data_IF_334764711495
#
_entry.id   IF_334764711495
#
_cell.length_a   1.000
_cell.length_b   1.000
_cell.length_c   1.000
_cell.angle_alpha   90.00
_cell.angle_beta   90.00
_cell.angle_gamma   90.00
#
_symmetry.space_group_name_H-M   'P 1'
#
loop_
_entity.id
_entity.type
_entity.pdbx_description
1 polymer ?
#
# COMPACT_ATOMS: atom_id res chain seq x y z
N UNK A 1 15.70 72.47 3.04
CA UNK A 1 14.95 71.00 2.94
C UNK A 1 15.65 70.07 2.08
N UNK A 2 16.25 69.29 2.93
CA UNK A 2 15.27 67.91 3.86
C UNK A 2 14.51 67.04 3.58
N UNK A 3 14.39 65.82 3.26
CA UNK A 3 12.82 65.06 3.28
C UNK A 3 13.36 64.49 1.99
N UNK A 4 14.06 63.40 1.39
CA UNK A 4 13.56 62.48 0.70
C UNK A 4 14.79 61.74 0.75
N UNK A 5 15.03 60.55 2.07
CA UNK A 5 15.51 59.30 2.39
C UNK A 5 15.07 58.66 3.85
N UNK A 6 14.00 59.03 4.11
CA UNK A 6 13.29 57.98 5.57
C UNK A 6 12.17 57.52 4.55
N UNK A 7 11.91 57.00 3.61
CA UNK A 7 10.94 56.11 3.22
C UNK A 7 10.92 54.99 2.37
N UNK A 8 12.32 54.93 1.86
CA UNK A 8 12.96 53.92 0.96
C UNK A 8 13.42 52.59 1.81
N UNK A 9 13.73 52.72 3.19
CA UNK A 9 14.14 51.76 4.28
C UNK A 9 13.23 51.27 4.69
N UNK A 10 11.91 51.23 5.10
CA UNK A 10 10.83 50.98 5.84
C UNK A 10 10.42 49.49 4.58
N UNK A 11 10.18 50.10 3.12
CA UNK A 11 9.58 49.18 2.35
C UNK A 11 10.62 47.88 1.78
N UNK A 12 11.86 48.35 1.93
CA UNK A 12 12.56 47.09 1.71
C UNK A 12 13.10 46.49 2.46
N UNK A 13 13.18 46.40 3.79
CA UNK A 13 12.37 46.08 5.24
C UNK A 13 11.58 45.02 5.14
N UNK A 14 10.28 45.57 5.03
CA UNK A 14 9.20 44.98 4.62
C UNK A 14 9.25 43.73 3.28
N UNK A 15 9.87 44.27 2.54
CA UNK A 15 9.92 43.14 1.20
C UNK A 15 10.56 42.20 1.46
N UNK A 16 11.83 42.20 2.38
CA UNK A 16 12.78 41.53 2.90
C UNK A 16 12.06 40.22 3.80
N UNK A 17 11.40 40.65 4.76
CA UNK A 17 10.69 40.18 5.80
C UNK A 17 9.44 39.41 4.96
N UNK A 18 9.04 39.56 3.93
CA UNK A 18 8.09 39.11 3.44
C UNK A 18 8.61 38.10 2.43
N UNK A 19 9.72 38.11 1.59
CA UNK A 19 10.10 36.88 1.02
C UNK A 19 10.43 36.20 1.73
N UNK A 20 11.49 36.68 3.56
CA UNK A 20 11.81 35.58 4.00
C UNK A 20 10.86 34.57 4.70
N UNK A 21 9.43 35.17 4.88
CA UNK A 21 7.91 34.31 5.41
C UNK A 21 7.75 33.55 4.34
N UNK A 22 7.75 34.00 3.11
CA UNK A 22 7.34 33.34 2.47
C UNK A 22 8.43 32.09 2.10
N UNK A 23 9.64 32.21 2.02
CA UNK A 23 10.75 31.02 2.03
C UNK A 23 10.42 30.08 3.16
N UNK A 24 10.50 30.53 4.48
CA UNK A 24 10.17 29.97 5.76
C UNK A 24 8.97 29.04 5.66
N UNK A 25 8.06 29.06 4.86
CA UNK A 25 6.91 28.44 4.70
C UNK A 25 7.07 27.63 3.91
N UNK A 26 8.26 27.64 2.60
CA UNK A 26 8.36 27.17 1.66
C UNK A 26 9.38 25.67 2.05
N UNK A 27 10.12 25.62 3.97
CA UNK A 27 10.79 24.81 3.84
C UNK A 27 10.31 24.10 4.61
N UNK A 28 9.55 23.15 4.92
CA UNK A 28 8.98 21.93 5.69
C UNK A 28 8.17 21.20 4.22
N UNK A 29 9.01 20.61 3.64
CA UNK A 29 8.92 18.66 2.60
C UNK A 29 10.37 18.13 2.56
N UNK A 30 10.79 17.81 3.85
CA UNK A 30 12.02 16.64 3.78
C UNK A 30 10.59 15.28 3.17
N UNK A 31 10.20 15.13 1.78
CA UNK A 31 8.71 14.69 1.20
C UNK A 31 9.71 13.26 0.76
N UNK A 32 10.14 12.51 2.17
CA UNK A 32 10.33 11.02 1.75
C UNK A 32 9.41 10.25 0.84
N UNK A 33 10.58 10.08 -0.28
CA UNK A 33 9.77 10.16 -1.45
C UNK A 33 9.24 8.11 -1.12
N UNK A 34 7.82 8.24 -0.98
CA UNK A 34 6.59 6.90 -0.79
C UNK A 34 7.51 5.78 -1.28
N UNK A 35 7.73 4.39 -0.74
CA UNK A 35 8.01 3.46 -1.12
C UNK A 35 6.78 2.87 -2.09
N UNK A 36 6.87 2.24 -3.00
CA UNK A 36 5.78 1.96 -4.14
C UNK A 36 5.92 0.14 -4.38
N UNK A 37 4.75 -0.44 -4.30
CA UNK A 37 4.57 -1.78 -4.22
C UNK A 37 3.64 -1.82 -5.54
N UNK A 38 3.62 -3.29 -5.66
CA UNK A 38 3.10 -3.77 -6.52
C UNK A 38 1.69 -5.05 -6.13
N UNK A 39 1.01 -5.29 -6.01
CA UNK A 39 0.67 -6.68 -5.18
C UNK A 39 -0.28 -7.01 -6.45
N UNK A 40 0.26 -8.13 -6.47
CA UNK A 40 -0.31 -9.25 -7.50
C UNK A 40 -1.21 -10.18 -7.06
N UNK A 41 -2.21 -10.82 -8.00
CA UNK A 41 -2.38 -12.21 -7.46
C UNK A 41 -3.01 -13.29 -8.46
N UNK A 42 -2.95 -14.36 -8.32
CA UNK A 42 -3.33 -15.08 -9.16
C UNK A 42 -4.52 -16.51 -8.56
N UNK A 43 -5.45 -16.60 -9.62
CA UNK A 43 -6.33 -17.98 -9.17
C UNK A 43 -5.98 -19.16 -9.64
N UNK A 44 -4.68 -19.28 -10.42
CA UNK A 44 -4.42 -20.34 -11.22
C UNK A 44 -3.86 -21.71 -10.13
N UNK A 45 -4.27 -23.09 -10.37
CA UNK A 45 -3.28 -24.24 -9.30
C UNK A 45 -2.32 -24.58 -9.40
N UNK A 46 -1.92 -24.19 -10.81
CA UNK A 46 -0.38 -24.43 -11.95
C UNK A 46 0.40 -23.47 -11.97
N UNK A 47 1.15 -23.56 -13.18
CA UNK A 47 1.61 -22.30 -13.62
C UNK A 47 0.98 -20.97 -13.19
N UNK A 48 1.15 -20.46 -12.15
CA UNK A 48 0.80 -18.84 -11.85
C UNK A 48 0.68 -17.96 -12.60
N UNK A 49 -0.38 -17.50 -13.36
CA UNK A 49 -0.39 -16.23 -13.92
C UNK A 49 -0.78 -15.03 -13.13
N UNK A 50 -0.03 -14.49 -12.69
CA UNK A 50 -0.16 -13.20 -11.88
C UNK A 50 -0.77 -11.93 -12.86
N UNK A 51 -1.77 -11.37 -12.22
CA UNK A 51 -2.45 -10.02 -12.55
C UNK A 51 -2.22 -8.74 -11.35
N UNK A 52 -2.59 -7.45 -11.40
CA UNK A 52 -2.40 -6.77 -11.09
C UNK A 52 -3.62 -7.16 -9.82
N UNK A 53 -3.62 -6.28 -8.38
CA UNK A 53 -4.47 -6.46 -8.01
C UNK A 53 -4.67 -5.25 -7.48
N UNK A 54 -3.10 -4.33 -6.49
CA UNK A 54 -3.36 -3.04 -6.46
C UNK A 54 -2.40 -2.88 -6.37
N UNK A 55 -2.00 -0.92 -6.05
CA UNK A 55 -0.62 -0.80 -6.57
C UNK A 55 -0.31 -0.16 -4.31
N UNK A 56 0.49 0.07 -3.77
CA UNK A 56 0.27 0.55 -2.76
C UNK A 56 1.53 1.19 -2.32
N UNK A 57 1.67 2.95 -2.23
CA UNK A 57 2.63 3.59 -1.10
C UNK A 57 2.36 3.63 0.07
N UNK A 58 3.75 3.57 0.60
CA UNK A 58 4.14 3.61 1.92
C UNK A 58 5.00 4.52 2.47
N UNK A 59 4.23 6.14 2.64
CA UNK A 59 4.99 7.24 2.89
C UNK A 59 5.52 7.36 4.41
N UNK A 60 6.82 7.12 4.55
CA UNK A 60 7.65 7.26 5.57
C UNK A 60 7.16 5.93 6.18
N UNK A 61 8.81 5.41 6.70
CA UNK A 61 8.62 3.83 7.76
C UNK A 61 8.33 4.15 9.00
N UNK A 62 8.38 5.10 9.45
CA UNK A 62 8.47 5.69 10.89
C UNK A 62 7.00 6.01 10.90
N UNK A 63 5.75 6.08 10.19
CA UNK A 63 4.74 6.95 9.79
C UNK A 63 3.70 5.92 9.99
N UNK A 64 4.13 4.54 9.02
CA UNK A 64 3.06 3.31 8.70
C UNK A 64 2.37 3.85 7.67
N UNK A 65 2.24 5.26 7.28
CA UNK A 65 0.87 5.43 6.55
C UNK A 65 0.94 4.89 5.39
N UNK A 66 0.12 4.58 4.74
CA UNK A 66 -0.74 3.72 3.12
C UNK A 66 -1.57 4.41 2.52
N UNK A 67 -1.27 4.04 1.08
CA UNK A 67 -2.04 4.51 0.59
C UNK A 67 -2.45 3.24 -0.61
N UNK A 68 -3.60 2.80 -0.87
CA UNK A 68 -3.71 1.69 -1.59
C UNK A 68 -4.86 1.52 -2.52
N UNK A 69 -4.47 1.88 -3.89
CA UNK A 69 -5.39 1.76 -4.86
C UNK A 69 -5.93 0.66 -5.61
N UNK A 70 -6.52 -0.25 -5.41
CA UNK A 70 -7.22 -1.39 -5.86
C UNK A 70 -8.13 -1.68 -6.85
N UNK A 71 -7.61 -2.67 -8.21
CA UNK A 71 -8.21 -2.85 -9.05
C UNK A 71 -9.67 -3.86 -8.88
N UNK A 72 -10.63 -3.67 -9.18
CA UNK A 72 -12.08 -4.44 -9.46
C UNK A 72 -11.87 -6.04 -9.78
N UNK A 73 -12.41 -6.80 -9.33
CA UNK A 73 -12.53 -8.07 -9.80
C UNK A 73 -13.37 -8.12 -11.38
N UNK A 74 -12.90 -8.71 -12.29
CA UNK A 74 -13.80 -8.75 -13.41
C UNK A 74 -14.91 -10.42 -13.21
N UNK A 75 -16.11 -10.07 -13.73
CA UNK A 75 -16.82 -11.07 -14.03
C UNK A 75 -16.03 -13.00 -14.12
N UNK A 76 -15.00 -12.86 -15.09
CA UNK A 76 -14.43 -13.70 -15.39
C UNK A 76 -13.43 -14.07 -13.36
N UNK A 77 -12.69 -13.27 -12.97
CA UNK A 77 -11.95 -13.45 -12.33
C UNK A 77 -13.09 -13.81 -10.83
N UNK A 78 -14.23 -13.08 -10.53
CA UNK A 78 -15.45 -13.52 -10.31
C UNK A 78 -15.59 -15.60 -10.03
N UNK A 79 -15.84 -15.78 -11.41
CA UNK A 79 -15.72 -16.80 -11.71
C UNK A 79 -14.84 -17.91 -11.38
N UNK A 80 -13.82 -17.46 -11.47
CA UNK A 80 -12.53 -18.52 -11.41
C UNK A 80 -12.42 -18.18 -9.64
N UNK A 81 -12.71 -17.35 -9.26
CA UNK A 81 -12.12 -17.29 -7.57
C UNK A 81 -13.35 -18.36 -6.95
N UNK A 82 -14.47 -18.31 -7.43
CA UNK A 82 -15.90 -19.33 -7.45
C UNK A 82 -15.34 -20.89 -7.56
N UNK A 83 -14.58 -21.05 -8.74
CA UNK A 83 -14.46 -22.09 -9.00
C UNK A 83 -13.30 -22.98 -8.23
N UNK A 84 -12.39 -22.22 -8.01
CA UNK A 84 -11.22 -22.17 -6.70
C UNK A 84 -11.29 -22.49 -5.58
N UNK A 85 -12.30 -21.76 -4.97
CA UNK A 85 -12.74 -22.03 -4.06
C UNK A 85 -13.95 -23.76 -3.33
N UNK A 86 -14.51 -23.73 -4.35
CA UNK A 86 -15.39 -24.97 -4.64
C UNK A 86 -14.37 -26.40 -4.63
N UNK A 87 -13.03 -25.89 -5.23
CA UNK A 87 -12.32 -26.91 -5.66
C UNK A 87 -11.12 -27.03 -4.44
N UNK A 88 -11.47 -26.13 -3.19
CA UNK A 88 -10.24 -25.73 -2.11
C UNK A 88 -9.13 -25.68 -2.61
N UNK A 89 -8.96 -24.80 -3.92
CA UNK A 89 -7.73 -24.40 -4.29
C UNK A 89 -6.99 -23.03 -3.58
N UNK A 90 -5.83 -22.67 -4.12
CA UNK A 90 -5.00 -21.69 -3.51
C UNK A 90 -5.36 -20.40 -4.09
N UNK A 91 -5.11 -19.11 -3.26
CA UNK A 91 -5.33 -17.89 -3.88
C UNK A 91 -3.78 -17.67 -3.55
N UNK A 92 -3.35 -17.36 -4.46
CA UNK A 92 -1.82 -16.95 -4.42
C UNK A 92 -1.91 -15.14 -4.25
N UNK A 93 -0.81 -14.55 -3.71
CA UNK A 93 -0.83 -13.28 -3.53
C UNK A 93 1.02 -12.98 -3.57
N UNK A 94 1.47 -11.89 -4.78
CA UNK A 94 2.41 -11.94 -4.50
C UNK A 94 3.10 -10.30 -4.41
N UNK A 95 3.90 -9.80 -3.54
CA UNK A 95 4.47 -8.04 -3.30
C UNK A 95 5.83 -7.80 -4.53
N UNK A 96 5.72 -7.17 -4.74
CA UNK A 96 7.21 -6.58 -5.54
C UNK A 96 7.02 -5.11 -5.27
N UNK A 97 8.57 -4.88 -5.08
CA UNK A 97 9.19 -3.46 -4.51
C UNK A 97 9.23 -3.05 -6.29
N UNK A 98 8.57 -1.42 -6.74
CA UNK A 98 9.07 -1.28 -7.76
C UNK A 98 10.18 -0.49 -7.75
N UNK A 99 10.71 -0.23 -6.87
CA UNK A 99 12.56 0.65 -6.91
C UNK A 99 13.76 -0.46 -7.07
N UNK A 100 13.33 -2.19 -6.82
CA UNK A 100 13.77 -2.95 -6.47
C UNK A 100 13.09 -4.40 -7.65
N UNK A 101 13.11 -4.59 -8.08
CA UNK A 101 12.03 -5.41 -8.85
C UNK A 101 12.36 -6.92 -8.23
N UNK A 102 13.79 -7.37 -8.37
CA UNK A 102 14.25 -8.51 -7.73
C UNK A 102 13.44 -9.35 -6.53
N UNK A 103 13.32 -7.71 -5.68
CA UNK A 103 12.66 -7.91 -4.25
C UNK A 103 11.34 -8.58 -4.33
N UNK A 104 10.94 -9.41 -4.57
CA UNK A 104 9.78 -10.13 -4.28
C UNK A 104 9.35 -10.80 -3.13
N UNK A 105 7.97 -10.74 -2.27
CA UNK A 105 7.64 -12.01 -1.68
C UNK A 105 6.00 -12.59 -1.89
N UNK A 106 6.05 -13.66 -1.42
CA UNK A 106 4.82 -14.16 -1.91
C UNK A 106 3.93 -14.80 -0.59
N UNK A 107 2.50 -15.00 -0.22
CA UNK A 107 2.12 -15.49 0.43
C UNK A 107 0.64 -16.21 -0.25
N UNK A 108 -0.13 -17.02 0.46
CA UNK A 108 -0.99 -17.64 0.02
C UNK A 108 -1.99 -18.22 1.39
N UNK A 109 -3.26 -18.23 0.52
CA UNK A 109 -4.49 -18.52 1.95
C UNK A 109 -5.39 -19.29 0.63
N UNK A 110 -6.31 -20.62 1.04
CA UNK A 110 -7.10 -21.15 0.69
C UNK A 110 -8.14 -20.27 0.17
N UNK A 111 -8.43 -20.47 -1.02
CA UNK A 111 -9.72 -19.68 -1.99
C UNK A 111 -10.94 -19.12 -1.34
N UNK A 112 -11.31 -20.43 -0.41
CA UNK A 112 -12.80 -19.94 -0.10
C UNK A 112 -12.64 -19.43 1.32
N UNK A 113 -11.82 -19.06 1.81
CA UNK A 113 -11.86 -18.23 2.87
C UNK A 113 -11.85 -16.49 2.92
N UNK A 114 -10.69 -16.36 1.07
CA UNK A 114 -11.40 -14.94 0.48
C UNK A 114 -12.57 -14.86 0.41
N UNK A 115 -13.18 -16.11 -0.34
CA UNK A 115 -14.66 -15.78 -1.36
C UNK A 115 -15.39 -15.39 -0.50
N UNK A 116 -15.18 -16.59 0.60
CA UNK A 116 -16.61 -16.57 1.59
C UNK A 116 -16.43 -14.97 2.59
N UNK A 117 -15.07 -14.19 3.07
CA UNK A 117 -14.96 -13.24 3.49
C UNK A 117 -15.73 -11.99 2.70
N UNK A 118 -16.08 -12.05 1.24
CA UNK A 118 -16.65 -11.02 0.43
C UNK A 118 -15.16 -10.40 0.11
N UNK A 119 -14.13 -10.96 -0.29
CA UNK A 119 -12.80 -10.26 -0.56
C UNK A 119 -12.28 -9.36 0.36
N UNK A 120 -12.99 -9.43 1.81
CA UNK A 120 -12.35 -9.29 2.85
C UNK A 120 -11.18 -9.77 3.59
N UNK A 121 -9.90 -9.18 3.62
CA UNK A 121 -8.86 -9.45 4.17
C UNK A 121 -7.79 -8.02 4.53
N UNK A 122 -6.85 -9.25 5.17
CA UNK A 122 -5.69 -8.03 6.02
C UNK A 122 -4.08 -8.47 5.16
N UNK A 123 -3.54 -7.87 4.30
CA UNK A 123 -2.38 -7.88 4.05
C UNK A 123 -1.27 -6.82 4.54
N UNK A 124 -0.47 -7.65 4.75
CA UNK A 124 0.89 -6.84 5.98
C UNK A 124 1.96 -7.10 5.07
N UNK A 125 2.41 -6.11 4.88
CA UNK A 125 4.28 -6.06 4.83
C UNK A 125 5.41 -6.15 5.20
N UNK A 126 6.13 -7.17 5.44
CA UNK A 126 7.07 -6.79 6.25
C UNK A 126 8.25 -6.26 5.63
N UNK A 127 8.86 -4.82 5.99
CA UNK A 127 10.05 -4.36 5.66
C UNK A 127 11.14 -4.36 6.76
N UNK A 128 12.64 -4.30 6.39
CA UNK A 128 13.78 -3.83 6.75
C UNK A 128 13.37 -2.47 7.38
N UNK A 129 14.80 -2.31 7.82
CA UNK A 129 14.69 -0.66 8.46
C UNK A 129 15.25 0.05 7.42
N UNK A 130 15.59 -0.32 6.46
CA UNK A 130 16.05 0.70 5.15
C UNK A 130 14.53 0.59 4.08
N UNK A 131 13.46 -0.42 4.42
CA UNK A 131 12.41 -0.30 3.49
C UNK A 131 12.34 -1.28 2.93
N UNK A 132 13.36 -2.03 2.39
CA UNK A 132 13.17 -3.18 1.77
C UNK A 132 12.41 -4.11 1.94
N UNK A 133 11.51 -4.72 0.91
CA UNK A 133 10.29 -5.66 1.26
C UNK A 133 11.27 -7.13 1.58
N UNK A 134 10.97 -7.24 2.92
CA UNK A 134 11.47 -9.33 3.44
C UNK A 134 10.60 -10.36 3.51
N UNK A 135 9.02 -9.49 3.34
CA UNK A 135 7.94 -10.84 3.80
C UNK A 135 6.90 -10.39 3.46
N UNK A 136 5.76 -11.70 3.26
CA UNK A 136 4.52 -10.58 3.19
C UNK A 136 3.64 -11.86 3.81
N UNK A 137 2.00 -11.05 4.57
CA UNK A 137 1.17 -11.73 5.07
C UNK A 137 -0.37 -11.57 4.83
N UNK A 138 -0.98 -12.40 3.85
CA UNK A 138 -2.11 -12.44 3.98
C UNK A 138 -3.16 -13.27 5.12
N UNK A 139 -4.46 -12.52 4.82
CA UNK A 139 -5.35 -13.80 6.31
C UNK A 139 -7.12 -12.60 6.11
N UNK A 140 -7.78 -13.63 6.09
CA UNK A 140 -8.93 -13.20 6.02
C UNK A 140 -9.94 -13.93 6.90
N UNK A 141 -9.55 -14.45 7.96
CA UNK A 141 -10.54 -14.83 9.06
C UNK A 141 -11.57 -15.62 9.07
N UNK A 142 -11.38 -16.30 7.61
CA UNK A 142 -13.17 -17.21 7.57
C UNK A 142 -12.62 -18.75 7.65
N UNK A 143 -13.16 -19.61 8.08
CA UNK A 143 -13.07 -21.05 7.90
C UNK A 143 -13.70 -21.95 6.88
N UNK A 144 -13.77 -21.66 5.98
CA UNK A 144 -14.23 -22.42 4.80
C UNK A 144 -15.52 -23.42 4.90
N UNK A 145 -16.91 -22.48 5.39
CA UNK A 145 -17.72 -23.23 6.00
C UNK A 145 -18.69 -23.31 4.36
N UNK A 146 -18.17 -23.89 3.50
CA UNK A 146 -18.91 -23.71 1.77
C UNK A 146 -20.09 -22.79 1.99
N UNK A 147 -19.88 -21.39 2.35
CA UNK A 147 -21.25 -20.54 1.71
C UNK A 147 -21.03 -19.84 1.40
N UNK A 148 -22.43 -19.23 0.50
CA UNK A 148 -22.74 -19.17 -1.01
C UNK A 148 -22.90 -17.71 -0.67
N UNK A 149 -21.84 -17.10 -1.42
CA UNK A 149 -21.64 -15.17 -1.22
C UNK A 149 -21.88 -14.75 -2.96
N UNK A 150 -22.87 -13.80 -3.10
CA UNK A 150 -23.51 -13.75 -4.25
C UNK A 150 -22.75 -12.21 -4.82
N UNK A 151 -21.87 -12.46 -6.37
CA UNK A 151 -21.23 -11.90 -7.38
C UNK A 151 -21.27 -10.44 -7.10
N UNK A 152 -22.84 -9.38 -6.73
CA UNK A 152 -22.16 -8.30 -6.31
C UNK A 152 -21.49 -8.11 -4.97
N UNK A 153 -21.18 -8.86 -4.42
CA UNK A 153 -20.37 -8.66 -3.28
C UNK A 153 -18.72 -9.03 -3.88
N UNK A 154 -18.22 -9.42 -4.16
CA UNK A 154 -17.40 -9.94 -5.01
C UNK A 154 -16.33 -8.95 -6.21
N UNK A 155 -17.27 -7.75 -6.09
CA UNK A 155 -16.86 -6.79 -7.01
C UNK A 155 -15.41 -6.29 -6.98
N UNK A 156 -15.14 -5.47 -5.64
CA UNK A 156 -14.15 -4.67 -4.51
C UNK A 156 -13.33 -5.31 -3.58
N UNK A 157 -12.28 -5.65 -3.87
CA UNK A 157 -11.63 -6.07 -2.22
C UNK A 157 -11.94 -4.94 -1.39
N UNK A 158 -12.22 -5.41 -0.04
CA UNK A 158 -11.70 -4.55 1.32
C UNK A 158 -10.57 -5.19 1.74
N UNK A 159 -9.30 -4.30 1.87
CA UNK A 159 -8.42 -4.76 1.71
C UNK A 159 -7.73 -3.77 3.45
N UNK A 160 -7.23 -4.62 4.61
CA UNK A 160 -6.83 -3.90 5.18
C UNK A 160 -5.30 -3.97 5.05
N UNK A 161 -4.63 -2.57 4.84
CA UNK A 161 -3.13 -2.98 4.62
C UNK A 161 -2.29 -2.33 5.81
N UNK A 162 -1.11 -3.27 6.07
CA UNK A 162 -0.17 -2.74 6.75
C UNK A 162 0.92 -2.84 6.76
N UNK A 163 2.02 -2.47 7.14
CA UNK A 163 3.43 -2.23 7.11
C UNK A 163 3.95 -2.32 8.87
N UNK A 164 5.12 -3.61 8.59
CA UNK A 164 5.57 -3.91 9.61
C UNK A 164 7.07 -4.00 9.86
N UNK A 165 8.02 -2.87 10.49
CA UNK A 165 9.19 -2.44 10.13
C UNK A 165 9.64 -3.38 11.09
N UNK A 166 10.75 -4.45 10.56
CA UNK A 166 11.52 -5.35 11.42
C UNK A 166 12.48 -4.27 12.51
N UNK A 167 12.61 -4.40 13.78
CA UNK A 167 13.48 -3.96 15.08
C UNK A 167 14.02 -4.37 15.55
N UNK A 168 15.32 -4.20 16.22
CA UNK A 168 15.95 -4.44 16.61
C UNK A 168 16.04 -5.29 17.72
N UNK A 169 16.66 -6.29 18.54
CA UNK A 169 16.64 -6.42 19.58
C UNK A 169 16.98 -6.09 20.78
N UNK A 170 15.94 -5.83 21.79
CA UNK A 170 16.92 -5.45 22.70
C UNK A 170 17.86 -5.29 23.35
N UNK A 171 18.93 -4.60 24.10
CA UNK A 171 20.07 -4.89 24.72
C UNK A 171 19.92 -5.60 26.03
N UNK A 172 20.99 -6.02 26.32
CA UNK A 172 20.42 -6.94 27.80
C UNK A 172 20.77 -5.80 28.53
#
# INVERSE_FOLDING_TARGET
>A
ASSSTKMIFPIISTLILVTLHEKALAQTDDQERPLLFTVLHSFESGSAVYTTRATAAVQGLRTGKVSLQQDPLTNSDIAKLRKLAEYGGIYRVRVSDRQHESQVAATFMKACSLYESGLTDSLTLTLDQSGILVGVSDFSGHQCQGAYVPDHKLANFNTSFSVSVMKDAPFP
#
